data_IF_696805869108
#
_entry.id   IF_696805869108
#
_cell.length_a   1.000
_cell.length_b   1.000
_cell.length_c   1.000
_cell.angle_alpha   90.00
_cell.angle_beta   90.00
_cell.angle_gamma   90.00
#
_symmetry.space_group_name_H-M   'P 1'
#
loop_
_entity.id
_entity.type
_entity.pdbx_description
1 polymer ?
#
# COMPACT_ATOMS: atom_id res chain seq x y z
N UNK A 1 -2.29 -15.93 -10.70
CA UNK A 1 -2.12 -15.88 -9.50
C UNK A 1 -3.62 -14.46 -9.64
N UNK A 2 -3.87 -14.40 -8.46
CA UNK A 2 -5.15 -13.57 -7.71
C UNK A 2 -4.69 -12.21 -6.51
N UNK A 3 -4.62 -11.43 -6.92
CA UNK A 3 -4.37 -10.44 -5.57
C UNK A 3 -5.24 -9.32 -5.54
N UNK A 4 -5.41 -9.38 -4.66
CA UNK A 4 -6.68 -8.28 -4.20
C UNK A 4 -5.58 -6.89 -3.27
N UNK A 5 -6.12 -5.62 -3.85
CA UNK A 5 -5.30 -4.02 -3.05
C UNK A 5 -7.06 -3.46 -2.69
N UNK A 6 -6.31 -2.99 -1.04
CA UNK A 6 -7.05 -2.17 -0.60
C UNK A 6 -7.35 -1.24 -0.95
N UNK A 7 -7.86 -0.61 -2.47
CA UNK A 7 -7.97 0.23 -3.26
C UNK A 7 -8.93 0.15 -4.26
N UNK A 8 -9.61 1.18 -4.99
CA UNK A 8 -10.29 1.25 -6.04
C UNK A 8 -9.30 1.94 -7.08
N UNK A 9 -8.34 2.84 -6.73
CA UNK A 9 -7.20 3.80 -6.91
C UNK A 9 -6.75 2.82 -8.56
N UNK A 10 -6.72 3.74 -9.52
CA UNK A 10 -6.64 2.69 -11.09
C UNK A 10 -4.78 2.58 -10.80
N UNK A 11 -3.95 3.59 -10.05
CA UNK A 11 -2.60 3.89 -9.95
C UNK A 11 -2.41 2.68 -9.57
N UNK A 12 -2.95 2.66 -7.97
CA UNK A 12 -2.80 1.49 -6.87
C UNK A 12 -2.83 0.02 -7.54
N UNK A 13 -3.83 0.32 -8.24
CA UNK A 13 -4.13 -1.70 -8.83
C UNK A 13 -2.86 -1.63 -9.99
N UNK A 14 -2.78 -0.89 -10.90
CA UNK A 14 -1.87 -0.80 -11.71
C UNK A 14 -0.30 -1.02 -11.41
N UNK A 15 -0.47 -0.19 -10.54
CA UNK A 15 1.25 -0.78 -9.88
C UNK A 15 1.51 -2.05 -9.13
N UNK A 16 0.56 -2.76 -8.42
CA UNK A 16 0.40 -3.72 -8.24
C UNK A 16 0.52 -4.79 -9.11
N UNK A 17 -0.39 -4.59 -10.18
CA UNK A 17 -0.31 -5.70 -11.12
C UNK A 17 1.24 -5.74 -11.66
N UNK A 18 2.06 -4.35 -12.35
CA UNK A 18 3.11 -4.62 -12.32
C UNK A 18 4.06 -4.79 -12.07
N UNK A 19 4.31 -4.42 -10.58
CA UNK A 19 5.39 -5.23 -9.77
C UNK A 19 4.75 -7.27 -9.74
N UNK A 20 3.77 -7.35 -9.95
CA UNK A 20 3.44 -8.84 -9.37
C UNK A 20 3.70 -9.97 -10.74
N UNK A 21 3.53 -8.96 -12.08
CA UNK A 21 3.82 -9.31 -13.60
C UNK A 21 5.72 -9.81 -13.65
N UNK A 22 6.20 -9.24 -12.61
CA UNK A 22 8.09 -9.46 -12.79
C UNK A 22 8.69 -11.13 -12.26
N UNK A 23 7.44 -11.56 -11.28
CA UNK A 23 7.28 -12.81 -10.89
C UNK A 23 6.62 -13.63 -11.09
N UNK A 24 5.60 -13.39 -11.22
CA UNK A 24 4.27 -14.32 -12.19
C UNK A 24 3.93 -14.42 -12.87
N UNK A 25 3.29 -15.29 -13.73
CA UNK A 25 2.63 -15.11 -14.44
C UNK A 25 1.05 -15.04 -14.67
N UNK A 26 0.58 -15.18 -15.21
CA UNK A 26 -1.24 -14.52 -15.30
C UNK A 26 -1.52 -14.11 -14.00
N UNK A 27 -1.21 -13.10 -13.66
CA UNK A 27 -1.27 -12.01 -12.67
C UNK A 27 -2.71 -11.85 -12.46
N UNK A 28 -4.07 -11.86 -11.76
CA UNK A 28 -5.24 -11.09 -12.18
C UNK A 28 -5.12 -10.10 -10.34
N UNK A 29 -5.45 -8.65 -11.03
CA UNK A 29 -5.92 -7.69 -9.71
C UNK A 29 -7.06 -7.20 -9.30
N UNK A 30 -7.34 -7.33 -8.10
CA UNK A 30 -8.88 -7.06 -7.61
C UNK A 30 -8.85 -6.19 -6.91
N UNK A 31 -9.21 -4.62 -6.90
CA UNK A 31 -9.36 -3.70 -6.15
C UNK A 31 -10.57 -3.79 -5.42
N UNK A 32 -10.34 -3.68 -4.28
CA UNK A 32 -11.15 -3.69 -2.80
C UNK A 32 -11.63 -2.22 -1.99
N UNK A 33 -12.50 -1.74 -1.84
CA UNK A 33 -12.95 -0.57 -1.32
C UNK A 33 -12.74 -0.74 0.26
N UNK A 34 -11.89 0.08 0.84
CA UNK A 34 -11.38 0.04 2.10
C UNK A 34 -11.70 1.75 2.70
N UNK A 35 -12.37 2.01 3.42
CA UNK A 35 -13.14 3.11 4.15
C UNK A 35 -11.63 3.22 5.00
N UNK A 36 -10.79 4.48 4.78
CA UNK A 36 -9.35 4.82 5.21
C UNK A 36 -9.61 4.90 6.83
N UNK A 37 -8.33 4.35 7.70
CA UNK A 37 -8.81 4.38 8.71
C UNK A 37 -8.54 6.02 9.64
N UNK A 38 -7.29 6.73 7.99
CA UNK A 38 -6.99 8.18 8.80
C UNK A 38 -6.88 8.78 7.40
N UNK A 39 -7.72 10.07 7.61
CA UNK A 39 -8.25 11.08 6.72
C UNK A 39 -6.56 12.03 6.08
N UNK A 40 -5.61 12.15 6.69
CA UNK A 40 -4.39 11.95 6.29
C UNK A 40 -3.16 11.55 7.12
N UNK A 41 -3.04 10.35 6.77
CA UNK A 41 -1.67 9.66 7.55
C UNK A 41 -0.33 10.43 7.82
N UNK A 42 -0.07 10.44 9.38
CA UNK A 42 1.25 11.34 9.30
C UNK A 42 1.82 9.45 10.16
N UNK A 43 3.47 9.62 10.04
CA UNK A 43 4.34 9.36 10.58
C UNK A 43 4.25 7.58 10.24
N UNK A 44 3.83 6.67 11.70
CA UNK A 44 3.76 5.32 12.33
C UNK A 44 1.75 5.63 11.69
N UNK A 45 1.05 6.10 11.07
CA UNK A 45 -0.64 5.95 11.04
C UNK A 45 -0.25 5.21 9.16
N UNK A 46 0.75 5.75 8.57
CA UNK A 46 1.04 5.56 7.00
C UNK A 46 1.06 4.34 6.83
N UNK A 47 2.09 3.29 8.07
CA UNK A 47 2.64 1.92 7.97
C UNK A 47 1.40 0.88 8.50
N UNK A 48 0.80 1.80 9.57
CA UNK A 48 -0.83 1.21 10.26
C UNK A 48 -1.97 1.24 9.19
N UNK A 49 -2.08 2.38 8.08
CA UNK A 49 -3.09 2.29 7.63
C UNK A 49 -2.36 1.35 5.99
N UNK A 50 -1.82 1.29 5.82
CA UNK A 50 -1.49 -0.05 4.61
C UNK A 50 -1.38 -1.34 5.29
N UNK A 51 -1.29 -1.40 6.37
CA UNK A 51 -1.23 -2.92 6.95
C UNK A 51 -2.93 -3.39 7.32
N UNK A 52 -3.45 -2.64 7.70
CA UNK A 52 -5.50 -2.32 7.71
C UNK A 52 -5.77 -3.10 6.50
N UNK A 53 -5.32 -1.52 4.81
CA UNK A 53 -5.95 -2.09 4.24
C UNK A 53 -5.66 -3.68 3.34
N UNK A 54 -4.55 -4.21 3.76
CA UNK A 54 -4.04 -5.39 3.49
C UNK A 54 -5.10 -6.74 4.42
N UNK A 55 -4.92 -6.50 5.27
CA UNK A 55 -5.68 -6.95 6.18
C UNK A 55 -7.36 -7.27 6.00
N UNK A 56 -8.01 -6.02 5.74
CA UNK A 56 -9.20 -6.31 5.86
C UNK A 56 -9.85 -6.96 4.16
N UNK A 57 -8.90 -6.75 3.48
CA UNK A 57 -9.43 -7.36 1.85
C UNK A 57 -8.81 -9.08 1.73
N UNK A 58 -7.69 -9.33 2.55
CA UNK A 58 -7.56 -10.70 2.60
C UNK A 58 -9.04 -11.98 2.84
N UNK A 59 -8.92 -12.83 1.96
CA UNK A 59 -9.72 -13.79 2.03
C UNK A 59 -9.07 -15.53 1.67
N UNK A 60 -9.43 -16.68 1.69
CA UNK A 60 -9.14 -17.57 0.67
C UNK A 60 -9.05 -17.57 -0.84
N UNK A 61 -9.75 -16.62 -1.36
CA UNK A 61 -10.16 -16.05 -2.90
C UNK A 61 -8.97 -16.13 -3.44
N UNK A 62 -8.06 -15.27 -2.49
CA UNK A 62 -6.72 -14.33 -3.24
C UNK A 62 -5.31 -15.08 -2.50
N UNK A 63 -4.37 -15.23 -3.40
CA UNK A 63 -3.23 -15.74 -3.17
C UNK A 63 -2.17 -15.07 -2.29
N UNK A 64 -2.38 -13.56 -2.40
CA UNK A 64 -1.97 -12.59 -2.13
C UNK A 64 -3.11 -11.16 -1.99
N UNK A 65 -3.15 -10.50 -0.33
CA UNK A 65 -3.97 -8.84 -0.52
C UNK A 65 -2.59 -8.14 -0.28
N UNK A 66 -2.54 -6.70 -0.92
CA UNK A 66 -2.11 -5.61 -0.93
C UNK A 66 -2.94 -4.21 -0.61
N UNK A 67 -1.73 -3.74 0.44
CA UNK A 67 -2.69 -2.59 1.19
C UNK A 67 -1.42 -1.44 0.77
N UNK A 68 -1.58 -0.24 0.12
CA UNK A 68 -0.36 0.91 -0.22
C UNK A 68 -1.22 2.07 0.38
N UNK A 69 -0.59 3.14 0.90
CA UNK A 69 -0.82 4.16 1.62
C UNK A 69 0.40 5.27 1.87
N UNK A 70 -0.11 5.99 1.64
CA UNK A 70 0.76 7.92 1.53
C UNK A 70 0.80 8.71 2.45
N UNK A 71 1.49 9.15 3.23
CA UNK A 71 1.68 9.63 4.42
C UNK A 71 2.94 10.33 4.27
N UNK A 72 2.30 11.27 5.77
CA UNK A 72 3.51 12.69 5.87
C UNK A 72 4.74 12.11 6.79
N UNK A 73 5.36 11.94 6.69
CA UNK A 73 6.78 12.05 7.86
C UNK A 73 7.50 12.69 8.34
N UNK A 74 7.48 13.17 9.72
CA UNK A 74 8.43 14.38 10.37
C UNK A 74 9.89 14.03 9.75
N UNK A 75 10.33 15.08 8.83
CA UNK A 75 11.87 15.25 8.71
C UNK A 75 12.50 16.28 8.75
N UNK A 76 13.16 16.27 9.68
CA UNK A 76 13.94 18.00 10.28
C UNK A 76 14.46 18.60 9.10
N UNK A 77 14.73 19.68 8.91
CA UNK A 77 15.41 19.69 7.78
C UNK A 77 15.01 20.08 6.51
N UNK A 78 13.57 19.66 6.06
CA UNK A 78 12.75 19.73 4.95
C UNK A 78 11.87 21.11 5.47
N UNK A 79 11.26 22.00 3.97
CA UNK A 79 11.01 23.36 4.13
C UNK A 79 9.68 23.12 4.79
N UNK A 80 8.62 21.98 4.78
CA UNK A 80 7.74 21.83 5.35
C UNK A 80 7.72 21.14 6.98
N UNK A 81 9.19 20.35 7.12
CA UNK A 81 9.30 19.71 8.22
C UNK A 81 8.54 17.96 7.79
N UNK A 82 8.38 18.28 7.27
CA UNK A 82 7.67 17.03 6.35
C UNK A 82 8.39 16.37 5.03
N UNK A 83 8.28 15.01 4.95
CA UNK A 83 8.21 14.23 3.44
C UNK A 83 7.44 13.55 3.11
N UNK A 84 6.81 13.04 1.44
CA UNK A 84 5.32 12.25 1.88
C UNK A 84 6.41 11.24 1.14
N UNK A 85 5.83 10.08 1.79
CA UNK A 85 6.08 8.69 1.45
C UNK A 85 5.61 7.64 1.33
N UNK A 86 5.19 6.79 0.59
CA UNK A 86 4.60 6.01 -0.17
C UNK A 86 4.71 4.22 0.67
N UNK A 87 3.87 3.52 1.40
CA UNK A 87 4.32 2.45 1.70
C UNK A 87 3.96 1.17 1.22
N UNK A 88 4.18 0.23 0.68
CA UNK A 88 3.59 -0.85 0.24
C UNK A 88 3.56 -2.40 1.17
N UNK A 89 2.38 -2.66 1.60
CA UNK A 89 2.32 -4.16 2.53
C UNK A 89 1.91 -5.45 1.89
N UNK A 90 2.41 -6.17 1.47
CA UNK A 90 1.76 -7.87 0.40
C UNK A 90 1.77 -8.42 2.35
N UNK A 91 0.38 -9.13 2.00
CA UNK A 91 -0.20 -10.35 3.04
C UNK A 91 -0.71 -11.30 2.30
N UNK A 92 0.22 -12.44 2.63
CA UNK A 92 -0.14 -13.83 2.32
C UNK A 92 -1.19 -15.15 3.25
N UNK A 93 -1.57 -14.16 4.11
CA UNK A 93 -3.17 -15.46 5.05
C UNK A 93 -1.85 -15.38 6.18
N UNK A 94 -0.44 -15.37 6.40
CA UNK A 94 0.59 -15.97 7.69
C UNK A 94 1.07 -14.81 7.86
N UNK A 95 1.90 -13.97 6.77
CA UNK A 95 3.19 -13.05 7.48
C UNK A 95 2.89 -11.67 6.12
N UNK A 96 3.30 -10.32 6.80
CA UNK A 96 3.56 -9.22 6.09
C UNK A 96 5.00 -9.07 5.44
N UNK A 97 5.32 -8.37 4.41
CA UNK A 97 6.66 -7.99 3.72
C UNK A 97 5.83 -6.55 3.59
N UNK A 98 6.98 -5.37 3.86
CA UNK A 98 6.67 -4.10 3.58
C UNK A 98 8.09 -3.26 2.97
N UNK A 99 7.53 -2.67 2.03
CA UNK A 99 8.46 -1.57 1.51
C UNK A 99 7.74 -0.09 1.29
N UNK A 100 8.96 0.53 1.03
CA UNK A 100 8.86 2.17 0.86
C UNK A 100 8.97 2.53 -0.54
N UNK A 101 8.05 3.38 -1.47
CA UNK A 101 8.33 4.10 -2.01
C UNK A 101 9.40 5.48 -1.87
N UNK A 102 9.78 5.63 -3.16
CA UNK A 102 10.76 6.77 -2.82
C UNK A 102 9.97 8.64 -2.17
N UNK A 103 10.84 8.83 -1.18
CA UNK A 103 9.88 10.11 -0.58
C UNK A 103 10.69 10.96 -1.36
N UNK A 104 9.89 11.83 -1.21
CA UNK A 104 9.83 13.69 -1.87
C UNK A 104 9.42 14.70 -0.63
N UNK A 105 9.66 15.61 -1.13
CA UNK A 105 9.33 16.93 -0.27
C UNK A 105 8.02 17.56 -0.87
N UNK A 106 7.10 18.07 -0.25
CA UNK A 106 6.40 19.07 -0.57
C UNK A 106 7.17 20.53 -0.63
N UNK A 107 6.44 21.49 -2.29
CA UNK A 107 7.16 23.22 -1.83
C UNK A 107 7.23 23.97 -0.73
#
# INVERSE_FOLDING_TARGET
MKVAVGSRNPTKIEGTRLAFEQFFEDVKVFGIEVEPRFRQPFNEETLAGAIERALKIYSDEFDFSVGIEAGLMSVRHTITGYMDFQVAVIYNGEKFTIGFGPGFEYP
#
